data_IF_431322033236
#
_entry.id   IF_431322033236
#
_cell.length_a   1.000
_cell.length_b   1.000
_cell.length_c   1.000
_cell.angle_alpha   90.00
_cell.angle_beta   90.00
_cell.angle_gamma   90.00
#
_symmetry.space_group_name_H-M   'P 1'
#
loop_
_entity.id
_entity.type
_entity.pdbx_description
1 polymer ?
#
# COMPACT_ATOMS: atom_id res chain seq x y z
N UNK A 1 -6.39 16.36 -2.39
CA UNK A 1 -6.10 16.64 -3.71
C UNK A 1 -7.15 16.75 -4.52
N UNK A 2 -7.41 18.00 -5.19
CA UNK A 2 -8.64 17.95 -5.61
C UNK A 2 -8.74 17.69 -7.06
N UNK A 3 -9.71 16.67 -7.42
CA UNK A 3 -9.90 16.63 -9.37
C UNK A 3 -10.24 18.03 -9.79
N UNK A 4 -8.81 19.25 -10.01
CA UNK A 4 -9.31 20.21 -10.62
C UNK A 4 -9.53 20.22 -12.46
N UNK A 5 -10.50 19.54 -13.01
CA UNK A 5 -10.89 18.95 -13.88
C UNK A 5 -12.04 19.40 -14.06
N UNK A 6 -12.56 20.11 -15.02
CA UNK A 6 -13.75 20.63 -15.53
C UNK A 6 -14.54 19.04 -16.65
N UNK A 7 -15.73 19.05 -16.76
CA UNK A 7 -15.98 17.72 -17.45
C UNK A 7 -15.09 17.02 -18.60
N UNK A 8 -14.66 17.93 -19.08
CA UNK A 8 -13.82 17.38 -20.47
C UNK A 8 -12.57 17.28 -20.14
N UNK A 9 -12.06 16.70 -18.60
CA UNK A 9 -10.95 16.16 -17.88
C UNK A 9 -11.06 15.28 -17.13
N UNK A 10 -12.80 15.04 -17.02
CA UNK A 10 -13.02 13.28 -16.59
C UNK A 10 -13.86 12.66 -17.38
N UNK A 11 -14.36 13.16 -18.91
CA UNK A 11 -14.22 12.09 -20.02
C UNK A 11 -13.22 11.83 -20.48
N UNK A 12 -12.19 12.67 -20.24
CA UNK A 12 -10.48 12.05 -21.15
C UNK A 12 -10.47 10.71 -19.80
N UNK A 13 -10.26 11.01 -18.46
CA UNK A 13 -9.76 9.97 -17.37
C UNK A 13 -10.78 8.82 -17.56
N UNK A 14 -12.02 8.86 -17.72
CA UNK A 14 -12.77 8.03 -17.84
C UNK A 14 -13.02 6.78 -19.18
N UNK A 15 -12.27 7.54 -20.33
CA UNK A 15 -11.54 6.79 -21.47
C UNK A 15 -10.87 6.32 -21.36
N UNK A 16 -9.42 6.71 -20.73
CA UNK A 16 -8.57 5.98 -20.32
C UNK A 16 -8.63 5.18 -19.51
N UNK A 17 -9.51 5.33 -18.05
CA UNK A 17 -9.74 4.21 -17.33
C UNK A 17 -10.89 3.15 -17.82
N UNK A 18 -10.94 3.83 -19.04
CA UNK A 18 -12.86 2.55 -19.30
C UNK A 18 -11.68 1.26 -19.29
N UNK A 19 -11.12 0.53 -19.35
CA UNK A 19 -10.65 -0.97 -19.52
C UNK A 19 -10.79 -1.72 -18.27
N UNK A 20 -10.14 -0.93 -17.01
CA UNK A 20 -9.85 -1.30 -15.87
C UNK A 20 -11.34 -1.21 -14.98
N UNK A 21 -12.42 -0.03 -15.49
CA UNK A 21 -13.39 0.05 -14.78
C UNK A 21 -14.24 -1.63 -14.89
N UNK A 22 -14.02 -1.98 -16.09
CA UNK A 22 -14.59 -3.48 -16.50
C UNK A 22 -14.26 -4.55 -15.99
N UNK A 23 -13.06 -4.14 -15.65
CA UNK A 23 -12.62 -6.02 -15.66
C UNK A 23 -13.13 -7.12 -15.17
N UNK A 24 -13.73 -6.66 -14.70
CA UNK A 24 -14.71 -7.37 -12.99
C UNK A 24 -15.28 -8.42 -13.76
N UNK A 25 -16.06 -7.69 -15.07
CA UNK A 25 -17.25 -8.40 -16.14
C UNK A 25 -16.69 -9.36 -16.80
N UNK A 26 -15.04 -9.45 -16.76
CA UNK A 26 -14.42 -10.61 -18.25
C UNK A 26 -13.43 -11.50 -16.76
N UNK A 27 -12.89 -10.55 -15.74
CA UNK A 27 -12.19 -11.53 -14.67
C UNK A 27 -13.02 -11.44 -13.25
N UNK A 28 -13.58 -13.00 -13.54
CA UNK A 28 -14.63 -13.53 -11.79
C UNK A 28 -13.99 -13.18 -10.47
N UNK A 29 -12.15 -13.33 -10.81
CA UNK A 29 -11.70 -13.05 -9.57
C UNK A 29 -11.37 -11.84 -9.41
N UNK A 30 -11.81 -10.80 -9.70
CA UNK A 30 -11.62 -9.20 -9.99
C UNK A 30 -13.24 -8.70 -8.91
N UNK A 31 -12.81 -7.91 -7.90
CA UNK A 31 -13.88 -7.06 -7.28
C UNK A 31 -14.05 -6.17 -8.36
N UNK A 32 -15.68 -5.70 -8.15
CA UNK A 32 -16.02 -4.25 -8.86
C UNK A 32 -15.86 -2.90 -8.53
N UNK A 33 -14.84 -3.09 -7.48
CA UNK A 33 -14.59 -2.07 -6.44
C UNK A 33 -13.21 -1.50 -6.06
N UNK A 34 -12.64 -0.16 -6.47
CA UNK A 34 -11.27 0.04 -5.58
C UNK A 34 -10.95 -0.51 -4.15
N UNK A 35 -12.03 -0.82 -3.30
CA UNK A 35 -12.14 -0.81 -2.08
C UNK A 35 -10.87 -0.84 -1.46
N UNK A 36 -10.03 -2.44 -1.73
CA UNK A 36 -9.08 -3.02 -1.26
C UNK A 36 -7.41 -2.10 -1.75
N UNK A 37 -7.56 -1.71 -2.89
CA UNK A 37 -6.48 -0.97 -2.97
C UNK A 37 -6.78 0.47 -2.08
N UNK A 38 -7.91 1.46 -1.76
CA UNK A 38 -7.92 2.48 -1.38
C UNK A 38 -7.96 2.22 0.42
N UNK A 39 -8.22 1.25 0.90
CA UNK A 39 -7.84 0.89 2.39
C UNK A 39 -6.77 0.34 2.51
N UNK A 40 -5.92 0.26 1.32
CA UNK A 40 -4.47 0.29 2.17
C UNK A 40 -3.92 0.78 2.12
N UNK A 41 -4.03 1.96 0.69
CA UNK A 41 -3.72 4.02 0.47
C UNK A 41 -4.17 4.42 2.00
N UNK A 42 -5.33 4.23 2.34
CA UNK A 42 -5.99 5.12 3.43
C UNK A 42 -4.79 5.44 4.67
N UNK A 43 -4.14 4.43 5.34
CA UNK A 43 -2.78 4.69 6.06
C UNK A 43 -1.46 5.92 6.03
N UNK A 44 -1.48 5.32 4.56
CA UNK A 44 -0.26 6.51 4.11
C UNK A 44 -1.02 7.57 4.37
N UNK A 45 -1.75 7.68 3.72
CA UNK A 45 -2.78 9.22 3.26
C UNK A 45 -3.35 10.01 4.75
N UNK A 46 -3.72 9.40 5.48
CA UNK A 46 -3.71 9.83 6.93
C UNK A 46 -2.48 9.95 8.10
N UNK A 47 -1.69 9.40 7.61
CA UNK A 47 -0.02 9.87 8.03
C UNK A 47 0.43 10.90 7.85
N UNK A 48 0.41 11.14 6.16
CA UNK A 48 1.16 12.49 5.44
C UNK A 48 0.39 13.21 5.89
N UNK A 49 -1.15 13.01 5.96
CA UNK A 49 -1.96 14.29 6.74
C UNK A 49 -1.60 15.20 7.66
N UNK A 50 -1.54 14.19 8.62
CA UNK A 50 -0.93 14.43 10.22
C UNK A 50 0.20 14.82 10.66
N UNK A 51 1.05 14.23 9.92
CA UNK A 51 2.51 13.70 10.21
C UNK A 51 3.27 14.71 9.81
N UNK A 52 2.89 15.00 7.99
CA UNK A 52 3.88 16.03 7.16
C UNK A 52 4.53 15.39 6.20
N UNK A 53 5.08 14.14 6.61
CA UNK A 53 5.64 13.12 6.46
C UNK A 53 7.27 13.04 6.37
N UNK A 54 8.24 13.22 5.47
CA UNK A 54 9.45 12.81 5.73
C UNK A 54 10.06 13.84 4.23
N UNK A 55 11.25 14.79 4.52
CA UNK A 55 11.89 15.49 3.60
C UNK A 55 13.16 14.55 3.29
N UNK A 56 13.19 14.06 4.11
CA UNK A 56 14.64 13.30 3.59
C UNK A 56 14.49 12.24 3.26
N UNK A 57 16.06 11.26 2.17
CA UNK A 57 15.57 10.42 1.46
C UNK A 57 15.45 9.25 2.30
N UNK A 58 16.25 9.09 3.71
CA UNK A 58 16.55 8.15 4.47
C UNK A 58 15.27 7.86 5.38
N UNK A 59 14.55 9.04 5.35
CA UNK A 59 12.90 9.17 6.01
C UNK A 59 12.12 8.23 4.53
N UNK A 60 12.05 9.16 3.98
CA UNK A 60 11.31 8.55 3.05
C UNK A 60 11.02 7.19 2.78
N UNK A 61 12.63 6.10 2.51
CA UNK A 61 12.69 5.09 2.67
C UNK A 61 12.11 4.16 3.74
N UNK A 62 12.56 4.83 4.91
CA UNK A 62 11.67 4.24 6.30
C UNK A 62 10.17 4.22 6.39
N UNK A 63 9.08 5.23 5.82
CA UNK A 63 7.96 4.64 5.46
C UNK A 63 7.74 4.52 4.86
N UNK A 64 8.00 4.28 3.29
CA UNK A 64 8.01 3.47 2.54
C UNK A 64 7.66 1.61 2.74
N UNK A 65 8.71 1.68 3.33
CA UNK A 65 9.47 -0.04 4.39
C UNK A 65 7.84 0.05 5.25
N UNK A 66 7.83 0.83 6.15
CA UNK A 66 6.97 0.39 7.51
C UNK A 66 5.63 0.58 7.28
N UNK A 67 5.15 1.08 5.91
CA UNK A 67 3.76 1.07 5.95
C UNK A 67 3.62 0.00 4.94
N UNK A 68 4.72 -0.64 3.48
CA UNK A 68 4.29 -1.88 3.25
C UNK A 68 4.52 -3.00 4.11
N UNK A 69 5.51 -2.86 5.10
CA UNK A 69 5.04 -3.99 6.02
C UNK A 69 4.37 -4.52 6.77
N UNK A 70 3.83 -2.78 7.55
CA UNK A 70 2.57 -3.25 8.20
C UNK A 70 1.53 -3.03 7.55
N UNK A 71 1.02 -3.34 6.47
CA UNK A 71 0.28 -3.56 5.21
C UNK A 71 0.06 -5.18 5.25
N UNK A 72 1.10 -5.25 4.84
CA UNK A 72 1.54 -6.88 4.36
C UNK A 72 1.03 -7.99 5.47
N UNK A 73 1.55 -7.43 6.40
CA UNK A 73 1.47 -8.31 8.09
C UNK A 73 -0.02 -8.02 8.63
N UNK A 74 -0.47 -6.95 8.17
CA UNK A 74 -2.46 -6.90 8.02
C UNK A 74 -3.12 -8.03 7.45
N UNK A 75 -2.98 -8.21 5.94
CA UNK A 75 -3.43 -8.98 5.41
C UNK A 75 -3.20 -10.24 5.50
N UNK A 76 -1.87 -10.56 5.61
CA UNK A 76 -1.91 -12.25 6.39
C UNK A 76 -2.16 -12.75 7.78
N UNK A 77 -2.61 -11.39 8.57
CA UNK A 77 -3.06 -11.72 10.03
C UNK A 77 -1.98 -11.85 10.91
N UNK A 78 -0.84 -11.37 10.75
CA UNK A 78 0.79 -11.47 11.17
C UNK A 78 1.01 -10.21 12.24
N UNK A 79 0.93 -10.56 13.49
CA UNK A 79 1.68 -9.35 14.45
C UNK A 79 2.68 -8.70 13.97
N UNK A 80 2.58 -7.45 13.83
CA UNK A 80 3.24 -6.29 13.51
C UNK A 80 4.94 -6.17 14.07
N UNK A 81 4.09 -6.11 15.57
CA UNK A 81 5.39 -5.63 16.60
C UNK A 81 6.54 -7.05 16.61
N UNK A 82 5.62 -8.48 16.78
CA UNK A 82 6.05 -9.60 16.67
C UNK A 82 7.28 -9.83 15.37
N UNK A 83 6.66 -9.25 14.15
CA UNK A 83 7.60 -9.84 13.11
C UNK A 83 8.82 -8.69 12.99
N UNK A 84 8.29 -7.18 13.51
CA UNK A 84 9.72 -6.29 13.86
C UNK A 84 10.62 -6.65 14.79
N UNK A 85 10.01 -7.14 15.86
CA UNK A 85 10.92 -7.88 17.08
C UNK A 85 11.98 -8.81 16.26
N UNK A 86 11.05 -9.53 15.74
CA UNK A 86 12.09 -11.33 14.91
C UNK A 86 13.16 -10.37 13.88
N UNK A 87 12.60 -9.17 13.06
CA UNK A 87 13.63 -8.95 12.35
C UNK A 87 14.93 -8.29 12.92
N UNK A 88 14.24 -7.34 13.94
CA UNK A 88 15.75 -6.82 14.50
C UNK A 88 16.58 -8.09 15.37
N UNK A 89 16.00 -8.82 15.79
CA UNK A 89 16.65 -9.94 16.67
C UNK A 89 17.54 -10.83 15.87
N UNK A 90 16.88 -10.83 14.08
CA UNK A 90 17.77 -11.49 13.21
C UNK A 90 18.73 -10.89 13.06
N UNK A 91 18.69 -9.46 12.65
CA UNK A 91 19.69 -9.00 12.27
C UNK A 91 21.04 -8.40 12.96
N UNK A 92 20.05 -8.82 14.33
CA UNK A 92 21.91 -8.17 15.66
C UNK A 92 22.56 -9.55 15.53
N UNK A 93 21.75 -10.97 15.51
CA UNK A 93 22.33 -11.98 15.27
C UNK A 93 23.42 -11.70 13.60
N UNK A 94 23.50 -11.09 12.81
CA UNK A 94 23.54 -11.38 11.47
C UNK A 94 23.42 -12.42 10.48
N UNK A 95 21.71 -13.36 11.60
CA UNK A 95 20.91 -13.92 10.41
C UNK A 95 19.97 -13.70 9.62
N UNK A 96 19.19 -13.96 8.56
CA UNK A 96 18.18 -13.29 7.83
C UNK A 96 17.47 -13.46 8.35
N UNK A 97 16.39 -11.91 7.91
CA UNK A 97 15.27 -11.56 8.17
C UNK A 97 14.26 -12.36 8.23
N UNK A 98 13.05 -12.71 9.23
CA UNK A 98 12.17 -13.45 8.97
C UNK A 98 11.09 -13.46 7.60
N UNK A 99 10.95 -14.49 6.94
CA UNK A 99 9.97 -13.92 5.29
C UNK A 99 8.69 -13.74 5.82
N UNK A 100 8.60 -12.14 5.38
CA UNK A 100 7.41 -11.44 4.93
C UNK A 100 6.34 -12.25 4.06
N UNK A 101 6.65 -12.78 2.89
CA UNK A 101 6.02 -13.58 2.30
C UNK A 101 6.59 -14.76 2.08
N UNK A 102 5.55 -16.08 2.39
CA UNK A 102 5.50 -17.51 2.37
C UNK A 102 6.49 -17.60 0.35
N UNK A 103 7.01 -18.03 0.24
CA UNK A 103 7.38 -18.28 -0.84
C UNK A 103 6.27 -18.96 -1.65
N UNK A 104 5.95 -19.19 -3.06
CA UNK A 104 5.26 -19.35 -3.84
C UNK A 104 5.86 -20.91 -4.52
#
# INVERSE_FOLDING_TARGET
MALKGGARALCRDLERLWPALWTWVHRSDVEPTNNVAERALRKPVLWRKGSFGSSSGRGLRFVERILTVGETCRQRGINLLDYLTRAVEAHRAGSPAPLLLAPL
#
